data_IF_894759660847
#
_entry.id   IF_894759660847
#
_cell.length_a   1.000
_cell.length_b   1.000
_cell.length_c   1.000
_cell.angle_alpha   90.00
_cell.angle_beta   90.00
_cell.angle_gamma   90.00
#
_symmetry.space_group_name_H-M   'P 1'
#
loop_
_entity.id
_entity.type
_entity.pdbx_description
1 polymer ?
#
# COMPACT_ATOMS: atom_id res chain seq x y z
N UNK A 1 2.37 7.87 6.89
CA UNK A 1 2.54 7.92 8.38
C UNK A 1 3.53 7.46 8.70
N UNK A 2 5.03 7.27 7.97
CA UNK A 2 6.36 7.06 8.75
C UNK A 2 6.87 8.61 8.53
N UNK A 3 6.41 9.33 8.02
CA UNK A 3 7.27 11.03 8.39
C UNK A 3 6.90 11.20 9.73
N UNK A 4 4.89 11.07 10.12
CA UNK A 4 4.84 11.40 11.59
C UNK A 4 5.10 10.45 12.91
N UNK A 5 5.42 9.28 12.18
CA UNK A 5 6.38 8.52 13.04
C UNK A 5 7.33 9.31 13.33
N UNK A 6 8.62 9.35 12.69
CA UNK A 6 9.94 10.31 13.14
C UNK A 6 9.63 11.29 13.72
N UNK A 7 9.03 11.93 12.99
CA UNK A 7 8.49 13.62 13.70
C UNK A 7 8.40 13.33 15.19
N UNK A 8 7.54 12.03 15.64
CA UNK A 8 7.29 11.64 17.05
C UNK A 8 8.29 11.30 17.62
N UNK A 9 9.40 10.63 16.94
CA UNK A 9 10.68 10.23 17.73
C UNK A 9 11.53 11.53 17.61
N UNK A 10 11.35 11.82 17.32
CA UNK A 10 12.61 13.28 16.97
C UNK A 10 12.04 14.20 17.65
N UNK A 11 10.44 14.63 18.36
CA UNK A 11 9.91 15.55 19.03
C UNK A 11 10.01 14.68 20.57
N UNK A 12 10.25 13.35 20.92
CA UNK A 12 10.35 12.90 22.05
C UNK A 12 11.87 13.38 22.41
N UNK A 13 13.01 12.90 21.49
CA UNK A 13 14.14 13.46 21.56
C UNK A 13 14.49 15.26 22.11
N UNK A 14 14.12 15.75 22.09
CA UNK A 14 13.93 17.45 21.94
C UNK A 14 13.77 18.12 20.64
N UNK A 15 13.76 17.49 19.78
CA UNK A 15 13.35 18.20 18.37
C UNK A 15 11.95 18.84 18.25
N UNK A 16 12.23 20.28 17.89
CA UNK A 16 11.16 21.40 17.82
C UNK A 16 10.64 20.94 16.31
N UNK A 17 9.40 20.58 15.87
CA UNK A 17 9.10 19.88 14.95
C UNK A 17 7.18 20.31 14.68
N UNK A 18 7.16 20.91 13.83
CA UNK A 18 5.58 21.45 13.91
C UNK A 18 5.36 21.00 12.65
N UNK A 19 4.05 20.55 12.40
CA UNK A 19 2.92 20.45 11.13
C UNK A 19 2.20 21.58 10.91
N UNK A 20 2.52 22.33 9.50
CA UNK A 20 1.65 22.96 8.78
C UNK A 20 0.95 22.68 8.33
N UNK A 21 0.38 23.55 7.32
CA UNK A 21 -0.70 23.04 5.88
C UNK A 21 -0.22 22.58 4.64
N UNK A 22 -0.44 22.22 3.60
CA UNK A 22 0.08 21.75 2.58
C UNK A 22 1.41 21.15 2.68
N UNK A 23 1.67 19.96 3.55
CA UNK A 23 2.67 19.36 3.79
C UNK A 23 3.82 19.93 3.95
N UNK A 24 3.77 21.00 4.66
CA UNK A 24 4.90 21.73 5.33
C UNK A 24 5.00 21.54 6.83
N UNK A 25 6.55 21.35 6.93
CA UNK A 25 7.26 20.53 7.69
C UNK A 25 7.72 21.96 8.89
N UNK A 26 7.84 22.59 9.60
CA UNK A 26 8.81 24.23 10.22
C UNK A 26 9.37 22.97 12.01
N UNK A 27 10.77 23.39 11.29
CA UNK A 27 11.68 23.14 12.28
C UNK A 27 12.37 23.92 13.10
N UNK A 28 12.50 23.87 14.19
CA UNK A 28 13.63 24.85 14.71
C UNK A 28 14.59 24.21 15.49
N UNK A 29 15.70 24.60 14.84
CA UNK A 29 16.88 23.96 15.24
C UNK A 29 17.62 24.22 16.73
N UNK A 30 17.64 22.90 17.38
CA UNK A 30 17.81 22.92 18.81
C UNK A 30 19.60 22.16 19.32
N UNK A 31 20.23 22.50 19.90
CA UNK A 31 21.55 22.43 20.21
C UNK A 31 21.86 21.22 20.21
N UNK A 32 21.16 20.62 20.93
CA UNK A 32 21.60 19.06 21.53
C UNK A 32 20.03 18.38 21.52
N UNK A 33 20.00 16.62 21.04
CA UNK A 33 19.28 16.01 20.95
C UNK A 33 19.33 14.57 22.04
N UNK A 34 18.57 14.29 22.62
CA UNK A 34 18.76 13.33 23.78
C UNK A 34 18.17 12.02 23.69
N UNK A 35 18.70 10.85 24.17
CA UNK A 35 18.00 9.64 23.84
C UNK A 35 16.96 9.17 23.60
N UNK A 36 16.34 8.67 23.79
CA UNK A 36 14.68 8.16 23.76
C UNK A 36 14.28 6.55 23.63
N UNK A 37 13.50 5.69 24.36
CA UNK A 37 12.96 4.95 23.67
C UNK A 37 11.36 5.03 23.03
N UNK A 38 11.16 4.57 22.02
CA UNK A 38 10.62 4.56 20.66
C UNK A 38 10.02 3.27 19.67
N UNK A 39 8.78 3.08 19.68
CA UNK A 39 8.26 1.66 19.10
C UNK A 39 8.00 2.59 17.92
N UNK A 40 8.82 2.02 16.59
CA UNK A 40 8.61 2.27 14.84
C UNK A 40 7.03 1.52 14.72
N UNK A 41 6.41 2.17 14.15
CA UNK A 41 4.88 1.73 13.53
C UNK A 41 4.82 0.38 12.73
N UNK A 42 4.38 -0.33 12.49
CA UNK A 42 3.92 -1.93 11.96
C UNK A 42 4.34 -1.41 10.14
N UNK A 43 4.68 -2.32 9.73
CA UNK A 43 5.37 -1.94 7.98
C UNK A 43 3.86 -2.21 7.36
N UNK A 44 3.23 -1.08 7.61
CA UNK A 44 1.81 -1.55 6.31
C UNK A 44 2.61 -2.08 5.04
N UNK A 45 3.22 -1.94 4.51
CA UNK A 45 3.59 -2.65 3.15
C UNK A 45 3.59 -4.59 3.04
N UNK A 46 4.10 -4.90 4.49
CA UNK A 46 3.90 -6.04 4.75
C UNK A 46 2.32 -6.50 4.96
N UNK A 47 1.71 -5.53 5.89
CA UNK A 47 0.05 -5.52 5.91
C UNK A 47 -0.21 -6.02 4.55
N UNK A 48 -0.33 -5.48 3.56
CA UNK A 48 -0.53 -5.12 2.47
C UNK A 48 -0.65 -6.84 1.63
N UNK A 49 1.09 -7.19 1.92
CA UNK A 49 1.51 -8.39 1.23
C UNK A 49 0.63 -9.61 1.78
N UNK A 50 0.43 -9.38 2.98
CA UNK A 50 -0.19 -10.93 3.71
C UNK A 50 -1.94 -11.05 3.43
N UNK A 51 -2.46 -9.51 3.39
CA UNK A 51 -3.79 -9.70 2.82
C UNK A 51 -3.89 -10.50 1.31
N UNK A 52 -3.26 -9.50 0.55
CA UNK A 52 -3.22 -10.15 -0.88
C UNK A 52 -2.87 -11.85 -0.90
N UNK A 53 -1.93 -12.10 -0.32
CA UNK A 53 -1.76 -13.60 0.22
C UNK A 53 -3.08 -14.06 0.41
N UNK A 54 -3.39 -13.99 1.77
CA UNK A 54 -5.16 -14.25 1.95
C UNK A 54 -6.15 -14.72 0.74
N UNK A 55 -6.49 -13.59 0.16
CA UNK A 55 -7.21 -12.72 -1.24
C UNK A 55 -7.07 -14.26 -2.35
N UNK A 56 -5.52 -13.95 -2.83
CA UNK A 56 -4.82 -14.84 -4.05
C UNK A 56 -5.45 -16.41 -3.66
N UNK A 57 -4.93 -16.88 -2.34
CA UNK A 57 -5.12 -18.14 -2.28
C UNK A 57 -6.75 -18.73 -1.49
N UNK A 58 -7.42 -18.25 -1.45
CA UNK A 58 -8.79 -18.16 -0.87
C UNK A 58 -8.41 -18.65 0.95
N UNK A 59 -7.34 -18.15 1.45
CA UNK A 59 -6.91 -18.03 2.75
C UNK A 59 -8.08 -17.08 3.70
N UNK A 60 -7.38 -17.19 4.67
CA UNK A 60 -7.52 -16.60 5.77
C UNK A 60 -6.47 -16.24 6.59
N UNK A 61 -6.10 -15.11 6.47
CA UNK A 61 -4.91 -14.33 7.57
C UNK A 61 -5.45 -12.98 8.22
N UNK A 62 -4.56 -13.27 9.77
CA UNK A 62 -4.99 -12.00 10.48
C UNK A 62 -3.94 -11.43 10.97
N UNK A 63 -3.67 -10.07 10.16
CA UNK A 63 -2.39 -9.12 10.69
C UNK A 63 -2.31 -8.45 11.90
N UNK A 64 -1.33 -8.95 12.84
CA UNK A 64 -1.61 -8.19 14.02
C UNK A 64 -0.81 -6.64 13.87
N UNK A 65 -1.26 -5.96 14.25
CA UNK A 65 -0.70 -5.13 14.51
C UNK A 65 -1.16 -3.72 13.27
N UNK A 66 -1.47 -4.35 12.37
CA UNK A 66 -2.73 -3.51 10.89
C UNK A 66 -3.31 -2.18 11.54
N UNK A 67 -2.89 -1.12 10.69
CA UNK A 67 -3.64 -0.28 11.15
C UNK A 67 -4.46 0.62 10.32
N UNK A 68 -5.83 0.79 10.60
CA UNK A 68 -6.71 0.81 9.27
C UNK A 68 -6.54 2.11 8.93
N UNK A 69 -6.28 3.36 9.12
CA UNK A 69 -6.28 4.23 8.73
C UNK A 69 -4.95 4.48 7.91
N UNK A 70 -3.77 3.73 7.85
CA UNK A 70 -2.69 3.37 7.80
C UNK A 70 -3.22 3.00 6.03
N UNK A 71 -3.73 2.52 5.72
CA UNK A 71 -4.67 1.15 4.63
C UNK A 71 -6.30 1.59 3.84
N UNK A 72 -6.53 2.71 4.04
CA UNK A 72 -8.14 2.60 3.88
C UNK A 72 -7.64 2.71 2.67
N UNK A 73 -7.19 3.28 1.40
CA UNK A 73 -7.07 2.98 -0.52
C UNK A 73 -7.03 1.58 -0.58
N UNK A 74 -6.42 0.87 -0.22
CA UNK A 74 -5.88 -0.72 -0.12
C UNK A 74 -7.61 -1.25 0.26
N UNK A 75 -7.94 -0.93 1.11
CA UNK A 75 -8.98 -1.65 2.14
C UNK A 75 -10.25 -1.43 0.99
N UNK A 76 -10.49 -0.24 0.62
CA UNK A 76 -11.13 -0.09 -0.63
C UNK A 76 -11.24 -1.05 -1.79
N UNK A 77 -9.96 -1.13 -2.35
CA UNK A 77 -9.37 -1.80 -3.09
C UNK A 77 -9.68 -3.26 -3.41
N UNK A 78 -9.38 -3.72 -1.93
CA UNK A 78 -9.65 -5.15 -1.67
C UNK A 78 -11.34 -5.56 -1.71
N UNK A 79 -12.40 -4.84 -1.23
CA UNK A 79 -13.31 -5.32 -1.71
C UNK A 79 -13.78 -5.21 -3.07
N UNK A 80 -13.41 -4.20 -3.76
CA UNK A 80 -13.56 -3.59 -5.47
C UNK A 80 -13.10 -4.99 -5.74
N UNK A 81 -11.83 -6.08 -5.46
CA UNK A 81 -11.82 -7.32 -6.20
C UNK A 81 -12.24 -8.49 -5.90
N UNK A 82 -12.60 -8.72 -4.49
CA UNK A 82 -14.01 -9.66 -4.30
C UNK A 82 -13.22 -10.05 -2.95
N UNK A 83 -12.23 -9.58 -1.96
CA UNK A 83 -11.81 -9.92 -1.04
C UNK A 83 -12.72 -9.09 0.60
N UNK A 84 -11.96 -9.49 1.33
CA UNK A 84 -13.36 -8.69 2.37
C UNK A 84 -12.14 -8.49 3.73
N UNK A 85 -12.63 -7.97 4.64
CA UNK A 85 -11.90 -7.37 5.94
C UNK A 85 -12.33 -7.44 7.37
N UNK A 86 -11.75 -7.73 8.23
CA UNK A 86 -12.55 -7.15 9.63
C UNK A 86 -11.67 -6.71 10.28
N UNK A 87 -11.36 -5.01 11.17
CA UNK A 87 -11.24 -4.53 11.98
C UNK A 87 -10.95 -5.30 13.39
N UNK A 88 -10.08 -5.10 14.21
CA UNK A 88 -10.12 -5.75 15.41
C UNK A 88 -9.54 -4.76 16.24
N UNK A 89 -9.71 -4.83 17.65
CA UNK A 89 -8.52 -4.34 18.25
C UNK A 89 -6.98 -4.26 18.24
N UNK A 90 -6.45 -5.67 17.69
CA UNK A 90 -4.70 -6.25 17.29
C UNK A 90 -4.28 -5.68 16.23
N UNK A 91 -5.57 -5.55 14.87
CA UNK A 91 -5.21 -5.83 13.97
C UNK A 91 -6.26 -6.22 12.73
N UNK A 92 -5.58 -6.50 11.59
CA UNK A 92 -6.83 -6.55 10.69
C UNK A 92 -6.77 -8.28 10.14
N UNK A 93 -8.14 -8.59 10.50
CA UNK A 93 -8.42 -10.27 9.44
C UNK A 93 -8.51 -9.96 7.87
N UNK A 94 -8.45 -10.49 7.25
CA UNK A 94 -8.45 -10.62 5.50
C UNK A 94 -8.69 -11.74 5.07
N UNK A 95 -9.70 -12.05 4.20
CA UNK A 95 -10.23 -13.52 3.04
C UNK A 95 -10.83 -13.00 1.93
N UNK A 96 -11.17 -14.04 1.14
CA UNK A 96 -11.69 -13.91 -0.08
C UNK A 96 -13.35 -14.32 0.12
N UNK A 97 -13.97 -12.89 -0.02
CA UNK A 97 -15.54 -13.21 0.29
C UNK A 97 -16.08 -13.77 -1.01
N UNK A 98 -15.76 -13.31 -2.11
CA UNK A 98 -16.21 -13.23 -3.77
C UNK A 98 -15.20 -14.23 -4.42
N UNK A 99 -15.63 -14.48 -5.62
CA UNK A 99 -15.38 -14.77 -6.98
C UNK A 99 -13.79 -13.36 -7.61
N UNK A 100 -12.79 -13.77 -7.31
CA UNK A 100 -11.78 -12.11 -7.32
C UNK A 100 -12.70 -11.78 -9.34
N UNK A 101 -12.61 -10.90 -9.37
CA UNK A 101 -12.84 -9.62 -10.22
C UNK A 101 -11.51 -8.54 -11.01
N UNK A 102 -11.47 -8.47 -12.44
CA UNK A 102 -10.39 -7.35 -12.58
C UNK A 102 -11.32 -6.12 -12.07
N UNK A 103 -10.34 -5.22 -11.73
CA UNK A 103 -10.55 -3.54 -11.44
C UNK A 103 -9.57 -3.03 -11.95
N UNK A 104 -9.14 -1.59 -12.03
CA UNK A 104 -8.61 -0.22 -12.51
C UNK A 104 -8.18 0.56 -11.16
N UNK A 105 -6.88 0.63 -11.05
CA UNK A 105 -6.24 1.13 -10.37
C UNK A 105 -5.54 2.34 -10.48
N UNK A 106 -5.32 3.29 -10.31
CA UNK A 106 -4.03 4.05 -10.23
C UNK A 106 -3.34 4.36 -8.90
N UNK A 107 -1.70 4.48 -9.21
CA UNK A 107 -0.76 4.40 -8.06
C UNK A 107 -0.53 6.14 -7.76
N UNK A 108 -0.22 6.25 -6.82
CA UNK A 108 -0.24 7.67 -5.82
C UNK A 108 0.55 7.50 -4.66
N UNK A 109 1.03 8.63 -4.48
CA UNK A 109 1.61 8.70 -2.79
C UNK A 109 0.91 8.38 -2.11
N UNK A 110 0.83 8.23 -0.75
CA UNK A 110 0.21 8.23 0.15
C UNK A 110 -0.79 9.54 0.74
N UNK A 111 -2.25 10.11 0.77
CA UNK A 111 -3.28 8.52 1.20
C UNK A 111 -3.56 8.07 -0.23
N UNK A 112 -3.15 8.49 -1.26
CA UNK A 112 -3.45 7.73 -2.28
C UNK A 112 -3.17 5.76 -2.65
N UNK A 113 -3.44 4.94 -3.51
CA UNK A 113 -3.12 3.75 -3.57
C UNK A 113 -1.46 3.97 -3.72
N UNK A 114 -0.66 3.32 -3.09
CA UNK A 114 0.99 3.10 -3.04
C UNK A 114 1.12 2.82 -4.22
N UNK A 115 2.24 3.19 -4.72
CA UNK A 115 2.85 2.58 -5.48
C UNK A 115 4.06 0.96 -4.92
N UNK A 116 4.39 0.78 -3.82
CA UNK A 116 4.28 -0.25 -3.14
C UNK A 116 3.20 -1.61 -2.81
N UNK A 117 2.41 -1.29 -3.35
CA UNK A 117 1.40 -2.03 -3.23
C UNK A 117 0.75 -2.78 -4.67
N UNK A 118 1.08 -2.46 -5.52
CA UNK A 118 1.36 -2.73 -6.95
C UNK A 118 1.52 -4.15 -7.00
N UNK A 119 2.81 -4.47 -7.09
CA UNK A 119 3.39 -5.71 -7.36
C UNK A 119 2.07 -6.80 -6.28
N UNK A 120 2.47 -7.11 -4.89
CA UNK A 120 1.43 -7.79 -4.83
C UNK A 120 -0.26 -8.02 -5.01
N UNK A 121 -0.85 -6.79 -5.46
CA UNK A 121 -2.42 -6.55 -5.83
C UNK A 121 -1.80 -7.06 -7.28
N UNK A 122 -0.78 -7.32 -8.33
CA UNK A 122 -1.18 -7.73 -9.73
C UNK A 122 -0.88 -9.30 -9.53
N UNK A 123 -0.39 -9.84 -8.75
CA UNK A 123 -0.74 -11.11 -8.04
C UNK A 123 -2.12 -11.85 -8.01
N UNK A 124 -2.64 -10.82 -6.92
CA UNK A 124 -4.01 -11.29 -7.14
C UNK A 124 -4.75 -11.62 -8.11
N UNK A 125 -4.92 -9.95 -8.85
CA UNK A 125 -5.32 -9.94 -10.22
C UNK A 125 -4.86 -10.26 -11.21
N UNK A 126 -3.57 -11.53 -11.49
CA UNK A 126 -3.43 -12.15 -12.30
C UNK A 126 -4.71 -13.60 -12.13
N UNK A 127 -5.05 -13.86 -11.25
CA UNK A 127 -5.74 -14.76 -11.03
C UNK A 127 -7.31 -14.52 -10.80
N UNK A 128 -7.83 -13.12 -11.19
CA UNK A 128 -9.16 -12.51 -11.03
C UNK A 128 -9.96 -12.83 -12.90
N UNK A 129 -11.13 -12.77 -12.59
CA UNK A 129 -12.20 -12.88 -13.94
C UNK A 129 -12.25 -11.79 -14.28
N UNK A 130 -12.10 -11.47 -16.08
CA UNK A 130 -12.13 -10.57 -16.51
C UNK A 130 -10.70 -9.21 -16.59
N UNK A 131 -11.04 -8.45 -17.33
CA UNK A 131 -9.31 -7.53 -17.01
C UNK A 131 -9.15 -6.41 -16.07
N UNK A 132 -8.01 -6.37 -16.34
CA UNK A 132 -7.71 -5.57 -14.64
C UNK A 132 -6.59 -4.47 -15.27
N UNK A 133 -6.63 -3.26 -15.01
CA UNK A 133 -6.00 -2.18 -15.43
C UNK A 133 -4.99 -1.62 -14.34
N UNK A 134 -3.73 -1.54 -14.50
CA UNK A 134 -2.96 -0.35 -13.16
C UNK A 134 -2.10 0.21 -13.87
N UNK A 135 -2.32 1.15 -13.44
CA UNK A 135 -1.59 2.15 -14.25
C UNK A 135 -0.63 3.11 -12.98
N UNK A 136 0.59 2.91 -13.44
CA UNK A 136 1.71 3.52 -12.62
C UNK A 136 1.93 4.76 -12.69
N UNK A 137 1.81 5.52 -11.65
CA UNK A 137 2.18 7.35 -12.21
C UNK A 137 3.04 7.92 -10.83
N UNK A 138 4.06 6.93 -10.39
CA UNK A 138 4.84 7.51 -9.20
C UNK A 138 6.44 6.69 -9.86
N UNK A 139 6.34 5.92 -10.18
CA UNK A 139 7.94 5.51 -10.49
C UNK A 139 8.08 5.13 -12.03
N UNK A 140 8.90 5.29 -13.02
CA UNK A 140 8.91 5.08 -14.46
C UNK A 140 9.53 3.61 -14.00
N UNK A 141 8.93 2.66 -15.04
CA UNK A 141 9.61 1.23 -15.54
C UNK A 141 9.49 0.42 -14.21
N UNK A 142 8.79 0.51 -13.42
CA UNK A 142 8.35 -0.27 -12.42
C UNK A 142 7.75 -1.65 -12.74
N UNK A 143 7.12 -1.63 -14.11
CA UNK A 143 6.54 -3.60 -14.05
C UNK A 143 7.54 -4.48 -14.51
N UNK A 144 8.52 -4.47 -13.97
CA UNK A 144 9.60 -5.05 -14.79
C UNK A 144 9.56 -6.98 -14.13
N UNK A 145 8.59 -7.06 -12.99
CA UNK A 145 8.41 -8.49 -12.23
C UNK A 145 7.28 -8.99 -13.51
N UNK A 146 6.92 -8.14 -14.30
CA UNK A 146 5.61 -8.85 -15.19
C UNK A 146 6.02 -9.61 -15.98
N UNK A 147 7.26 -9.67 -16.34
CA UNK A 147 8.17 -10.91 -16.94
C UNK A 147 8.35 -11.79 -16.59
N UNK A 148 8.79 -12.06 -15.19
CA UNK A 148 8.61 -13.13 -14.20
C UNK A 148 7.30 -13.80 -13.99
N UNK A 149 6.03 -12.91 -13.86
CA UNK A 149 4.75 -13.33 -13.97
C UNK A 149 3.93 -14.11 -15.24
N UNK A 150 4.56 -13.70 -15.83
CA UNK A 150 4.35 -14.33 -17.55
C UNK A 150 4.92 -15.62 -17.46
N UNK A 151 6.01 -15.90 -17.30
CA UNK A 151 6.58 -16.84 -17.13
C UNK A 151 6.13 -18.03 -16.10
N UNK A 152 5.48 -17.58 -14.91
CA UNK A 152 4.50 -18.21 -14.43
C UNK A 152 3.00 -18.74 -15.17
N UNK A 153 3.01 -17.74 -16.30
CA UNK A 153 1.53 -17.59 -16.83
C UNK A 153 0.53 -17.08 -16.44
N UNK A 154 0.87 -16.05 -15.82
CA UNK A 154 -0.10 -14.81 -16.29
C UNK A 154 -0.42 -14.22 -17.15
N UNK A 155 -1.06 -13.36 -17.73
CA UNK A 155 -1.23 -12.88 -18.77
C UNK A 155 -1.46 -11.49 -18.72
N UNK A 156 -0.10 -10.67 -18.87
CA UNK A 156 0.15 -9.43 -18.29
C UNK A 156 0.87 -8.77 -19.57
N UNK A 157 0.50 -7.63 -20.01
CA UNK A 157 0.57 -6.58 -21.31
C UNK A 157 1.36 -5.45 -20.26
N UNK A 158 2.47 -4.77 -20.63
CA UNK A 158 2.57 -3.46 -20.40
C UNK A 158 3.07 -2.95 -21.26
N UNK A 159 2.26 -1.53 -21.14
CA UNK A 159 1.94 -0.30 -22.46
C UNK A 159 2.57 0.99 -21.48
N UNK A 160 3.69 1.49 -22.04
CA UNK A 160 4.17 2.66 -22.35
C UNK A 160 3.57 4.15 -22.47
N UNK A 161 2.37 4.00 -23.28
CA UNK A 161 1.49 4.95 -23.35
C UNK A 161 0.45 5.40 -22.87
N UNK A 162 0.20 6.21 -22.27
CA UNK A 162 -0.78 7.04 -21.32
C UNK A 162 -2.08 6.58 -21.99
N UNK A 163 -3.43 5.56 -21.59
CA UNK A 163 -4.81 6.06 -21.97
C UNK A 163 -5.60 7.26 -21.89
N UNK A 164 -4.88 8.01 -23.02
CA UNK A 164 -5.57 9.33 -23.01
C UNK A 164 -4.77 10.75 -23.38
N UNK A 165 -3.95 10.06 -23.83
CA UNK A 165 -3.00 10.89 -25.04
C UNK A 165 -3.59 10.36 -26.31
N UNK A 166 -4.54 11.03 -26.84
CA UNK A 166 -4.59 10.93 -28.46
C UNK A 166 -3.43 12.04 -29.08
N UNK A 167 -3.17 11.23 -30.03
CA UNK A 167 -2.47 11.20 -30.94
C UNK A 167 -2.50 12.90 -31.39
#
# INVERSE_FOLDING_TARGET
PEIIDIIKMLQKMGAIIELGANRTIYIDGVLKLHGVEHTILPDRNEAVSFACLAVATDGRVFVKGAIQEHLLTFLNVVRRMGGEYEVRPEGILFWRAHPLRGIEIETDTHPGYMTDWQQPLAIVLSGAEGASMIHETVYEDRFGYTNDLNLMGADIKVFTKCLGELP
#
